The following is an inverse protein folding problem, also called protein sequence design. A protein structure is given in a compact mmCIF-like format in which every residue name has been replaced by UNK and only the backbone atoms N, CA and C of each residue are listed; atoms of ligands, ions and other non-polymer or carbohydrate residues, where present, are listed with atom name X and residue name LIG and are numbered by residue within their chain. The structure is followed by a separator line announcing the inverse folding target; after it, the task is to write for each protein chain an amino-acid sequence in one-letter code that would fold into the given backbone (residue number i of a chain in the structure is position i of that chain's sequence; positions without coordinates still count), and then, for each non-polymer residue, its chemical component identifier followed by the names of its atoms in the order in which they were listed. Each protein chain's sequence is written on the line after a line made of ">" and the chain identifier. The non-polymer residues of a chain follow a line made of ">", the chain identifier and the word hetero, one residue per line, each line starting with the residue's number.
data_IF_139083890399
#
_entry.id   IF_139083890399
#
_cell.length_a   1.000
_cell.length_b   1.000
_cell.length_c   1.000
_cell.angle_alpha   90.00
_cell.angle_beta   90.00
_cell.angle_gamma   90.00
#
_symmetry.space_group_name_H-M   'P 1'
#
loop_
_entity.id
_entity.type
_entity.pdbx_description
1 polymer ?
#
# COMPACT_ATOMS: atom_id res chain seq x y z
N UNK A 1 -10.61 19.83 34.33
CA UNK A 1 -9.46 19.10 33.45
C UNK A 1 -8.67 18.45 33.92
N UNK A 2 -8.11 17.25 34.72
CA UNK A 2 -6.96 16.82 35.11
C UNK A 2 -5.83 16.69 33.97
N UNK A 3 -4.75 17.66 34.27
CA UNK A 3 -3.52 17.12 33.19
C UNK A 3 -3.10 15.89 33.80
N UNK A 4 -2.98 14.87 32.86
CA UNK A 4 -2.50 13.65 33.17
C UNK A 4 -1.08 13.81 32.77
N UNK A 5 -0.21 13.89 33.81
CA UNK A 5 0.90 13.62 33.40
C UNK A 5 1.56 12.05 33.38
N UNK A 6 2.06 11.84 32.22
CA UNK A 6 2.68 10.16 31.63
C UNK A 6 3.61 10.83 32.65
N UNK A 7 4.35 9.35 33.35
CA UNK A 7 5.36 8.98 34.17
C UNK A 7 6.58 9.00 33.18
N UNK A 8 7.77 9.86 32.98
CA UNK A 8 8.90 9.77 32.41
C UNK A 8 9.61 8.37 32.74
N UNK A 9 9.74 7.94 31.68
CA UNK A 9 10.14 6.13 31.10
C UNK A 9 9.73 4.97 32.07
N UNK A 10 8.84 4.54 30.97
CA UNK A 10 8.75 3.50 31.03
C UNK A 10 9.09 1.88 31.23
N UNK A 11 9.01 0.71 32.18
CA UNK A 11 9.91 0.40 32.21
C UNK A 11 10.11 -1.42 31.53
N UNK A 12 9.06 -1.00 30.30
CA UNK A 12 9.02 -2.22 29.47
C UNK A 12 10.07 -2.05 28.39
N UNK A 13 10.91 -0.81 28.30
CA UNK A 13 11.75 -0.07 27.14
C UNK A 13 13.26 -1.26 27.04
N UNK A 14 13.04 -2.52 27.24
CA UNK A 14 14.40 -3.38 27.27
C UNK A 14 14.66 -3.02 25.45
N UNK A 15 15.68 -3.02 25.04
CA UNK A 15 16.40 -2.54 23.32
C UNK A 15 16.22 -3.99 22.82
N UNK A 16 14.89 -3.12 21.83
CA UNK A 16 14.77 -4.28 20.92
C UNK A 16 15.46 -4.94 19.79
N UNK A 17 15.76 -6.02 19.81
CA UNK A 17 17.16 -6.26 19.12
C UNK A 17 16.36 -6.60 17.32
N UNK A 18 16.15 -5.43 16.98
CA UNK A 18 15.93 -5.61 15.16
C UNK A 18 17.74 -6.05 15.25
N UNK A 19 17.47 -6.68 14.05
CA UNK A 19 19.10 -7.30 13.28
C UNK A 19 18.83 -6.98 12.18
N UNK A 20 20.09 -7.19 11.48
CA UNK A 20 20.13 -7.08 9.84
C UNK A 20 21.65 -7.38 9.30
N UNK A 21 21.39 -8.49 8.62
CA UNK A 21 22.55 -9.37 7.84
C UNK A 21 22.24 -9.48 6.38
N UNK A 22 23.37 -9.10 5.43
CA UNK A 22 23.40 -8.96 4.03
C UNK A 22 24.11 -9.74 3.54
N UNK A 23 23.61 -11.17 2.95
CA UNK A 23 23.99 -11.91 2.47
C UNK A 23 25.34 -11.76 1.33
N UNK A 24 26.08 -12.59 0.95
CA UNK A 24 27.54 -12.36 0.30
C UNK A 24 26.57 -11.88 -1.25
N UNK A 25 25.26 -12.35 -1.53
CA UNK A 25 25.16 -11.80 -2.88
C UNK A 25 24.26 -10.93 -2.94
N UNK A 26 24.36 -10.33 -1.82
CA UNK A 26 22.98 -8.96 -1.69
C UNK A 26 21.70 -9.36 -1.14
N UNK A 27 21.42 -10.80 -0.93
CA UNK A 27 19.84 -10.81 -0.14
C UNK A 27 19.80 -10.41 1.39
N UNK A 28 19.27 -9.44 1.91
CA UNK A 28 18.81 -8.73 3.05
C UNK A 28 18.34 -10.15 4.05
N UNK A 29 18.61 -10.23 5.52
CA UNK A 29 17.81 -10.78 6.48
C UNK A 29 17.80 -9.70 7.86
N UNK A 30 16.33 -9.68 7.41
CA UNK A 30 16.28 -8.50 9.08
C UNK A 30 15.11 -9.16 9.79
N UNK A 31 14.90 -9.06 11.40
CA UNK A 31 14.33 -9.30 12.33
C UNK A 31 14.06 -8.31 13.49
N UNK A 32 13.04 -8.49 14.06
CA UNK A 32 12.51 -7.88 14.82
C UNK A 32 12.02 -9.09 16.04
N UNK A 33 13.01 -8.69 17.45
CA UNK A 33 12.97 -10.11 18.11
C UNK A 33 11.77 -9.09 19.39
N UNK A 34 10.90 -10.34 19.61
CA UNK A 34 9.60 -9.57 20.44
C UNK A 34 9.40 -11.23 21.41
N UNK A 35 10.22 -11.49 22.66
CA UNK A 35 10.06 -12.00 23.41
C UNK A 35 9.28 -12.84 24.44
N UNK A 36 8.40 -11.63 24.51
CA UNK A 36 6.83 -11.82 25.05
C UNK A 36 5.80 -12.50 24.43
N UNK A 37 5.89 -12.47 23.23
CA UNK A 37 4.90 -13.53 22.43
C UNK A 37 5.45 -14.45 21.87
N UNK A 38 4.29 -15.28 21.40
CA UNK A 38 4.33 -16.75 21.16
C UNK A 38 3.84 -17.25 20.05
N UNK A 39 4.30 -16.38 18.84
CA UNK A 39 4.09 -16.06 17.30
C UNK A 39 5.20 -15.37 16.82
N UNK A 40 5.30 -15.96 15.87
CA UNK A 40 6.39 -15.13 14.67
C UNK A 40 5.71 -15.12 13.26
N UNK A 41 5.99 -13.90 12.83
CA UNK A 41 5.34 -13.63 11.48
C UNK A 41 6.72 -13.30 10.40
N UNK A 42 6.85 -14.37 9.28
CA UNK A 42 7.72 -14.39 8.21
C UNK A 42 6.94 -14.00 7.04
N UNK A 43 7.89 -13.26 6.28
CA UNK A 43 7.31 -12.90 4.93
C UNK A 43 9.35 -12.89 4.12
N UNK A 44 9.30 -13.36 2.98
CA UNK A 44 10.09 -13.25 1.84
C UNK A 44 9.27 -12.38 0.69
N UNK A 45 10.09 -11.27 1.07
CA UNK A 45 9.69 -10.51 -0.58
C UNK A 45 10.73 -10.28 -1.84
N UNK A 46 10.25 -9.79 -2.23
CA UNK A 46 10.79 -9.28 -3.84
C UNK A 46 10.17 -7.83 -4.16
N UNK A 47 11.63 -7.14 -4.35
CA UNK A 47 11.46 -5.59 -4.51
C UNK A 47 11.16 -5.01 -6.15
N UNK A 48 9.77 -5.97 -6.23
CA UNK A 48 9.33 -5.98 -7.30
C UNK A 48 7.30 -5.54 -7.71
N UNK A 49 6.35 -4.99 -8.20
CA UNK A 49 5.20 -4.90 -8.58
C UNK A 49 5.18 -5.31 -10.09
N UNK A 50 3.71 -4.82 -9.82
CA UNK A 50 3.07 -4.18 -11.06
C UNK A 50 3.85 -2.77 -11.59
N UNK A 51 4.31 -1.68 -10.84
CA UNK A 51 5.12 -0.92 -11.76
C UNK A 51 6.04 -1.18 -12.45
N UNK A 52 6.80 -2.23 -12.37
CA UNK A 52 8.37 -2.70 -12.49
C UNK A 52 8.05 -3.32 -14.10
N UNK A 53 6.39 -3.63 -14.29
CA UNK A 53 6.00 -4.02 -15.70
C UNK A 53 5.87 -3.37 -16.88
N UNK A 54 6.28 -4.47 -17.89
CA UNK A 54 6.18 -3.65 -19.18
C UNK A 54 4.64 -3.52 -19.71
N UNK A 55 4.09 -2.27 -20.71
CA UNK A 55 2.86 -2.93 -20.93
C UNK A 55 2.34 -3.91 -21.14
N UNK A 56 3.27 -4.75 -21.82
CA UNK A 56 2.85 -6.39 -22.30
C UNK A 56 2.78 -7.15 -21.47
N UNK A 57 3.76 -6.99 -20.12
CA UNK A 57 3.90 -8.02 -18.99
C UNK A 57 2.90 -7.37 -17.66
N UNK A 58 1.90 -7.03 -18.02
CA UNK A 58 0.94 -6.13 -17.01
C UNK A 58 0.01 -7.22 -16.45
N UNK A 59 0.13 -7.17 -14.82
CA UNK A 59 -0.27 -8.07 -14.20
C UNK A 59 1.03 -9.63 -14.01
N UNK A 60 2.10 -9.94 -14.44
CA UNK A 60 2.31 -10.96 -14.81
C UNK A 60 3.23 -11.20 -12.77
N UNK A 61 3.67 -9.83 -12.24
CA UNK A 61 3.60 -10.12 -10.85
C UNK A 61 2.42 -11.00 -9.80
N UNK A 62 1.32 -10.51 -10.05
CA UNK A 62 -0.15 -10.85 -9.42
C UNK A 62 0.15 -12.62 -10.20
N UNK A 63 -0.01 -12.84 -11.39
CA UNK A 63 0.39 -14.12 -11.77
C UNK A 63 1.31 -15.17 -11.08
N UNK A 64 2.51 -14.59 -11.22
CA UNK A 64 3.31 -15.12 -10.42
C UNK A 64 3.53 -15.78 -8.57
N UNK A 65 2.40 -14.38 -8.03
CA UNK A 65 2.00 -14.45 -7.36
C UNK A 65 0.76 -15.57 -6.96
N UNK A 66 -0.19 -15.97 -7.61
CA UNK A 66 -1.46 -16.82 -7.53
C UNK A 66 -0.13 -18.38 -7.86
N UNK A 67 0.73 -18.44 -8.77
CA UNK A 67 1.15 -20.06 -9.71
C UNK A 67 2.20 -20.35 -8.62
N UNK A 68 2.66 -19.16 -7.79
CA UNK A 68 3.54 -19.78 -6.37
C UNK A 68 3.09 -20.94 -5.19
N UNK A 69 1.74 -20.73 -5.45
CA UNK A 69 0.79 -21.84 -4.60
C UNK A 69 0.23 -23.16 -5.39
N UNK A 70 0.57 -23.38 -6.68
CA UNK A 70 -0.08 -24.62 -7.46
C UNK A 70 1.01 -25.32 -7.73
N UNK A 71 2.20 -25.07 -7.17
CA UNK A 71 3.02 -26.22 -6.63
C UNK A 71 4.27 -25.81 -7.12
N UNK A 72 5.47 -26.65 -6.34
CA UNK A 72 6.91 -26.73 -6.58
C UNK A 72 7.59 -28.09 -7.13
N UNK A 73 9.31 -28.03 -7.29
CA UNK A 73 9.51 -29.18 -7.58
C UNK A 73 9.38 -30.12 -6.48
N UNK A 74 9.01 -29.55 -5.44
CA UNK A 74 9.14 -30.43 -3.48
C UNK A 74 7.58 -30.85 -3.55
N UNK A 75 6.90 -30.04 -3.62
CA UNK A 75 5.13 -29.75 -3.19
C UNK A 75 4.09 -29.87 -4.38
N UNK A 76 3.13 -30.50 -4.45
CA UNK A 76 1.98 -30.37 -4.95
C UNK A 76 1.28 -29.15 -4.54
N UNK A 77 0.39 -28.37 -5.26
CA UNK A 77 -0.55 -27.18 -4.37
C UNK A 77 -1.26 -28.01 -3.44
N UNK A 78 -2.01 -29.26 -3.42
CA UNK A 78 -2.36 -29.55 -2.84
C UNK A 78 -1.42 -29.81 -1.21
N UNK A 79 -0.64 -30.21 -1.78
CA UNK A 79 0.02 -30.30 -0.34
C UNK A 79 1.00 -29.12 -0.01
N UNK A 80 1.22 -28.06 -0.97
CA UNK A 80 1.06 -26.63 0.25
C UNK A 80 -0.02 -26.12 1.13
N UNK A 81 -0.79 -26.31 0.44
CA UNK A 81 -2.17 -26.09 0.92
C UNK A 81 -2.23 -26.95 2.46
N UNK A 82 -2.22 -28.39 2.33
CA UNK A 82 -2.30 -28.98 3.61
C UNK A 82 -1.43 -28.61 4.35
N UNK A 83 -0.09 -28.66 4.30
CA UNK A 83 1.28 -28.24 4.99
C UNK A 83 0.85 -27.04 5.88
N UNK A 84 0.33 -25.90 5.17
CA UNK A 84 -0.01 -24.70 5.50
C UNK A 84 -0.70 -24.69 6.98
N UNK A 85 -2.39 -25.82 6.76
CA UNK A 85 -3.54 -25.72 7.06
C UNK A 85 -2.49 -26.70 8.68
N UNK A 86 -1.83 -27.56 8.20
CA UNK A 86 -0.83 -28.03 9.15
C UNK A 86 -0.34 -27.59 10.48
N UNK A 87 0.63 -26.54 10.44
CA UNK A 87 0.93 -25.45 11.22
C UNK A 87 0.51 -24.77 11.72
N UNK A 88 -0.70 -24.75 11.27
CA UNK A 88 -2.31 -24.32 12.77
C UNK A 88 -1.97 -22.95 12.63
N UNK A 89 -1.51 -21.93 11.13
CA UNK A 89 -1.31 -20.71 11.14
C UNK A 89 -1.97 -19.82 9.61
N UNK A 90 -1.72 -18.85 9.72
CA UNK A 90 -2.06 -17.66 8.85
C UNK A 90 -1.06 -17.87 7.74
N UNK A 91 -1.46 -18.01 6.18
CA UNK A 91 -0.46 -17.89 5.47
C UNK A 91 -1.20 -16.69 4.45
N UNK A 92 -0.58 -16.05 3.46
CA UNK A 92 -1.13 -15.23 2.28
C UNK A 92 0.18 -14.94 1.41
N UNK A 93 -0.40 -14.06 0.76
CA UNK A 93 0.96 -13.20 -0.48
C UNK A 93 -0.04 -12.28 -0.70
N UNK A 94 0.57 -11.31 -1.48
CA UNK A 94 0.40 -9.80 -1.76
C UNK A 94 0.95 -9.47 -3.07
N UNK A 95 0.76 -9.29 -4.19
CA UNK A 95 1.66 -8.07 -4.73
C UNK A 95 0.93 -6.33 -4.95
N UNK A 96 1.75 -5.76 -4.58
CA UNK A 96 1.48 -4.31 -4.93
C UNK A 96 2.02 -3.61 -6.47
N UNK A 97 2.22 -2.49 -5.70
CA UNK A 97 2.92 -1.64 -7.11
C UNK A 97 4.32 -1.87 -7.04
N UNK A 98 5.15 -1.79 -6.48
CA UNK A 98 6.58 -1.62 -5.38
C UNK A 98 6.65 -2.98 -5.29
N UNK A 99 6.02 -3.84 -4.33
CA UNK A 99 7.02 -5.22 -3.94
C UNK A 99 5.68 -6.20 -3.89
N UNK A 100 6.47 -7.27 -4.36
CA UNK A 100 5.33 -8.52 -4.11
C UNK A 100 5.83 -9.43 -2.72
N UNK A 101 5.04 -10.11 -1.98
CA UNK A 101 5.65 -10.64 -0.64
C UNK A 101 4.55 -12.04 -0.45
N UNK A 102 5.56 -13.10 -0.27
CA UNK A 102 4.90 -13.99 0.66
C UNK A 102 5.26 -14.23 2.28
N UNK A 103 3.96 -14.77 2.75
CA UNK A 103 4.12 -15.14 4.24
C UNK A 103 2.79 -15.36 4.65
N UNK A 104 3.27 -15.69 6.45
CA UNK A 104 2.87 -16.49 6.94
C UNK A 104 2.99 -15.88 8.64
N UNK A 105 2.03 -16.39 9.67
CA UNK A 105 1.81 -16.04 11.00
C UNK A 105 1.90 -17.41 11.58
N UNK A 106 2.82 -18.01 12.38
CA UNK A 106 2.59 -19.46 13.15
C UNK A 106 3.08 -19.07 14.65
N UNK A 107 2.99 -20.27 15.24
CA UNK A 107 3.56 -20.62 16.92
C UNK A 107 5.28 -20.76 16.47
N UNK A 108 5.67 -19.67 17.51
CA UNK A 108 7.17 -19.42 17.18
C UNK A 108 7.59 -21.24 16.65
N UNK A 109 7.42 -22.16 17.61
CA UNK A 109 7.86 -23.55 17.09
C UNK A 109 8.12 -24.47 15.86
N UNK A 110 6.65 -23.56 15.22
CA UNK A 110 6.46 -24.38 13.77
C UNK A 110 7.08 -23.09 13.10
N UNK A 111 8.22 -22.13 13.34
CA UNK A 111 8.99 -21.27 12.54
C UNK A 111 9.61 -21.82 11.06
N UNK A 112 10.63 -23.32 11.42
CA UNK A 112 10.96 -24.15 10.62
C UNK A 112 10.63 -24.48 9.28
N UNK A 113 9.26 -24.83 9.57
CA UNK A 113 8.09 -25.44 8.55
C UNK A 113 7.43 -24.60 7.91
N UNK A 114 7.06 -23.29 8.62
CA UNK A 114 6.76 -22.15 7.74
C UNK A 114 8.12 -21.51 6.76
N UNK A 115 9.48 -21.20 7.35
CA UNK A 115 10.49 -21.39 6.75
C UNK A 115 10.60 -22.03 5.30
N UNK A 116 10.64 -23.25 5.98
CA UNK A 116 10.47 -24.12 4.85
C UNK A 116 9.86 -24.14 3.23
N UNK A 117 8.26 -24.09 4.01
CA UNK A 117 6.88 -24.10 2.94
C UNK A 117 7.49 -22.74 2.17
N UNK A 118 7.56 -21.57 2.74
CA UNK A 118 7.50 -19.80 1.75
C UNK A 118 8.86 -20.04 1.08
N UNK A 119 10.15 -20.85 1.64
CA UNK A 119 11.25 -20.39 0.33
C UNK A 119 10.79 -21.63 -0.34
N UNK A 120 10.34 -22.58 -0.57
CA UNK A 120 9.94 -23.60 -1.70
C UNK A 120 9.07 -22.91 -2.37
N UNK A 121 7.63 -22.30 -1.99
CA UNK A 121 6.83 -21.63 -3.18
C UNK A 121 7.24 -20.21 -3.59
N UNK A 122 8.73 -19.57 -3.18
CA UNK A 122 9.58 -18.76 -3.78
C UNK A 122 10.59 -18.90 -4.45
N UNK A 123 11.35 -19.98 -4.25
CA UNK A 123 12.67 -20.87 -4.92
C UNK A 123 12.21 -21.37 -5.94
N UNK A 124 11.25 -22.20 -5.68
CA UNK A 124 11.08 -23.38 -6.73
C UNK A 124 9.83 -23.72 -7.26
N UNK A 125 9.20 -22.92 -7.74
CA UNK A 125 7.46 -22.66 -7.98
C UNK A 125 7.41 -23.45 -9.30
N UNK A 126 6.99 -24.09 -10.24
CA UNK A 126 6.63 -24.85 -11.31
C UNK A 126 6.07 -24.46 -12.62
N UNK A 127 5.30 -23.55 -12.33
CA UNK A 127 4.08 -22.62 -13.43
C UNK A 127 3.97 -23.74 -14.81
N UNK A 128 3.26 -24.73 -14.17
CA UNK A 128 2.45 -26.13 -14.90
C UNK A 128 1.54 -25.27 -15.81
N UNK A 129 1.72 -25.64 -17.25
CA UNK A 129 0.44 -25.10 -17.72
C UNK A 129 -1.25 -25.00 -17.84
N UNK A 130 -1.15 -26.42 -17.40
CA UNK A 130 -2.73 -26.81 -16.70
C UNK A 130 -3.05 -26.04 -15.87
N UNK A 131 -2.07 -25.27 -14.76
CA UNK A 131 -2.52 -24.86 -13.48
C UNK A 131 -2.75 -22.98 -14.09
N UNK A 132 -1.26 -22.89 -15.04
CA UNK A 132 -1.68 -21.46 -15.40
C UNK A 132 -3.47 -20.78 -16.13
N UNK A 133 -3.86 -22.18 -16.90
CA UNK A 133 -4.86 -21.93 -17.97
C UNK A 133 -5.83 -21.76 -16.47
N UNK A 134 -6.04 -22.74 -15.08
CA UNK A 134 -6.79 -22.43 -14.38
C UNK A 134 -7.00 -21.14 -13.43
N UNK A 135 -5.49 -20.39 -13.28
CA UNK A 135 -5.47 -19.65 -12.53
C UNK A 135 -5.90 -18.12 -13.73
N UNK A 136 -5.41 -18.24 -15.07
CA UNK A 136 -6.08 -17.53 -15.52
C UNK A 136 -7.58 -17.08 -15.18
N UNK A 137 -8.54 -18.19 -15.49
CA UNK A 137 -9.78 -17.74 -15.01
C UNK A 137 -10.25 -17.81 -13.45
N UNK A 138 -9.54 -17.71 -12.75
CA UNK A 138 -9.53 -16.98 -11.73
C UNK A 138 -9.63 -15.97 -11.57
N UNK A 139 -8.11 -15.00 -12.33
CA UNK A 139 -7.81 -13.99 -12.88
C UNK A 139 -8.23 -12.75 -13.21
N UNK A 140 -9.35 -13.32 -14.31
CA UNK A 140 -10.19 -13.07 -15.31
C UNK A 140 -11.43 -12.70 -14.52
N UNK A 141 -12.07 -13.46 -13.54
CA UNK A 141 -12.92 -13.30 -12.63
C UNK A 141 -12.68 -12.00 -11.50
N UNK A 142 -11.36 -12.13 -10.97
CA UNK A 142 -10.77 -10.92 -10.24
C UNK A 142 -10.63 -9.58 -10.97
N UNK A 143 -10.50 -9.83 -12.51
CA UNK A 143 -10.58 -8.01 -13.17
C UNK A 143 -12.05 -7.99 -13.29
N UNK A 144 -12.69 -8.88 -13.39
CA UNK A 144 -14.27 -8.42 -13.44
C UNK A 144 -14.94 -8.39 -11.98
N UNK A 145 -14.36 -8.61 -10.86
CA UNK A 145 -14.76 -8.20 -9.71
C UNK A 145 -14.83 -6.77 -9.70
N UNK A 146 -13.25 -6.65 -9.87
CA UNK A 146 -12.72 -4.77 -9.90
C UNK A 146 -13.88 -3.77 -10.48
N UNK A 147 -14.01 -4.67 -11.75
CA UNK A 147 -14.70 -3.81 -12.83
C UNK A 147 -16.55 -3.59 -12.01
N UNK A 148 -17.17 -4.66 -11.94
CA UNK A 148 -18.43 -4.60 -10.93
C UNK A 148 -18.22 -3.98 -9.14
N UNK A 149 -17.18 -3.75 -8.56
CA UNK A 149 -16.98 -2.79 -7.63
C UNK A 149 -16.74 -1.23 -8.22
N UNK A 150 -18.17 -0.55 -7.54
CA UNK A 150 -17.44 0.76 -8.45
C UNK A 150 -16.74 1.91 -7.59
N UNK A 151 -16.00 1.55 -6.75
CA UNK A 151 -15.20 2.39 -5.71
C UNK A 151 -14.20 1.67 -6.57
N UNK A 152 -13.43 0.49 -6.15
CA UNK A 152 -12.42 -0.06 -6.94
C UNK A 152 -11.92 -0.18 -8.14
N UNK A 153 -13.12 0.01 -8.99
CA UNK A 153 -12.66 0.25 -10.76
C UNK A 153 -13.13 1.82 -10.87
N UNK A 154 -13.58 2.89 -9.89
CA UNK A 154 -12.93 3.72 -10.06
C UNK A 154 -11.89 4.58 -9.93
N UNK A 155 -11.08 4.13 -8.91
CA UNK A 155 -9.76 3.77 -8.05
C UNK A 155 -8.72 3.33 -9.52
N UNK A 156 -9.28 2.40 -9.86
CA UNK A 156 -8.56 1.94 -11.68
C UNK A 156 -8.43 3.55 -12.89
N UNK A 157 -9.96 3.37 -12.60
CA UNK A 157 -9.77 4.87 -13.81
C UNK A 157 -9.30 5.84 -13.31
N UNK A 158 -9.56 6.93 -12.32
CA UNK A 158 -8.33 7.48 -11.54
C UNK A 158 -6.97 7.75 -11.64
N UNK A 159 -6.55 6.45 -11.26
CA UNK A 159 -4.80 6.34 -11.31
C UNK A 159 -4.27 6.24 -12.71
N UNK A 160 -5.21 5.57 -13.86
CA UNK A 160 -5.01 5.54 -15.55
C UNK A 160 -4.94 7.03 -15.76
N UNK A 161 -5.55 7.95 -15.49
CA UNK A 161 -6.03 9.38 -15.54
C UNK A 161 -4.88 10.18 -15.08
N UNK A 162 -4.80 10.12 -13.79
CA UNK A 162 -3.61 10.55 -12.86
C UNK A 162 -2.14 10.39 -13.54
N UNK A 163 -1.44 9.08 -13.58
CA UNK A 163 -0.26 8.89 -14.27
C UNK A 163 -0.43 7.70 -15.86
N UNK A 164 -0.35 8.79 -16.62
CA UNK A 164 -1.31 7.99 -18.32
C UNK A 164 0.19 7.43 -18.37
N UNK A 165 0.45 6.36 -19.21
CA UNK A 165 1.50 5.82 -19.92
C UNK A 165 2.57 5.61 -18.75
N UNK A 166 2.55 5.41 -17.22
CA UNK A 166 3.63 5.25 -16.55
C UNK A 166 3.00 3.77 -15.26
N UNK A 167 3.58 2.88 -15.24
CA UNK A 167 3.75 1.53 -14.94
C UNK A 167 2.45 1.96 -13.58
N UNK A 168 2.90 3.00 -13.03
CA UNK A 168 2.37 2.75 -11.56
C UNK A 168 0.57 2.94 -11.91
N UNK A 169 0.40 3.61 -12.73
CA UNK A 169 -1.21 4.21 -13.17
C UNK A 169 -1.89 2.94 -13.73
N UNK A 170 -1.38 1.58 -14.33
CA UNK A 170 -1.70 0.73 -14.41
C UNK A 170 -2.21 -0.36 -13.51
N UNK A 171 -3.16 -1.18 -13.65
CA UNK A 171 -3.97 -2.15 -12.62
C UNK A 171 -2.82 -3.28 -12.15
N UNK A 172 -2.97 -3.90 -11.00
CA UNK A 172 -1.36 -4.81 -10.41
C UNK A 172 -2.31 -5.89 -11.41
N UNK A 173 -3.51 -6.22 -11.19
CA UNK A 173 -4.10 -7.43 -11.83
C UNK A 173 -4.01 -7.54 -13.73
N UNK A 174 -3.48 -6.78 -14.05
CA UNK A 174 -3.66 -6.51 -15.82
C UNK A 174 -4.57 -6.14 -16.42
N UNK A 175 -5.13 -6.90 -17.30
CA UNK A 175 -6.12 -6.46 -18.17
C UNK A 175 -6.18 -8.09 -18.73
N UNK A 176 -7.48 -8.59 -19.08
CA UNK A 176 -7.83 -9.58 -19.86
C UNK A 176 -6.81 -10.15 -21.21
N UNK A 177 -6.39 -8.51 -22.11
CA UNK A 177 -5.64 -9.51 -23.05
C UNK A 177 -4.32 -9.45 -22.47
N UNK A 178 -3.54 -8.66 -21.25
CA UNK A 178 -2.39 -8.77 -21.14
C UNK A 178 -2.06 -10.13 -20.49
N UNK A 179 -3.06 -10.63 -19.68
CA UNK A 179 -3.38 -11.94 -18.65
C UNK A 179 -3.64 -13.15 -19.79
N UNK A 180 -4.09 -12.52 -20.47
CA UNK A 180 -4.71 -13.82 -21.69
C UNK A 180 -3.41 -14.22 -22.44
N UNK A 181 -2.38 -13.58 -22.85
CA UNK A 181 -1.13 -13.52 -23.47
C UNK A 181 -0.19 -14.38 -22.64
N UNK A 182 0.05 -14.31 -21.25
CA UNK A 182 0.98 -14.64 -20.06
C UNK A 182 1.46 -15.84 -20.34
N UNK A 183 2.48 -16.41 -21.16
CA UNK A 183 3.26 -17.94 -20.75
C UNK A 183 4.45 -18.17 -19.78
N UNK A 184 4.47 -19.14 -19.87
CA UNK A 184 5.78 -19.56 -19.13
C UNK A 184 6.87 -19.04 -19.42
N UNK A 185 7.28 -19.01 -20.51
CA UNK A 185 8.16 -18.21 -20.75
C UNK A 185 8.33 -16.81 -20.49
N UNK A 186 7.44 -15.94 -20.50
CA UNK A 186 7.47 -14.69 -19.66
C UNK A 186 7.29 -14.55 -18.19
N UNK A 187 6.76 -15.24 -17.65
CA UNK A 187 7.27 -15.56 -16.33
C UNK A 187 8.42 -16.10 -16.15
N UNK A 188 8.92 -16.79 -16.66
CA UNK A 188 10.30 -16.95 -16.02
C UNK A 188 11.48 -15.80 -16.69
N UNK A 189 11.61 -15.07 -17.55
CA UNK A 189 11.95 -14.17 -17.90
C UNK A 189 11.87 -13.40 -16.72
N UNK A 190 10.46 -12.80 -16.68
CA UNK A 190 10.07 -11.89 -15.44
C UNK A 190 10.83 -12.30 -14.10
N UNK A 191 10.86 -13.40 -13.62
CA UNK A 191 11.81 -13.93 -12.78
C UNK A 191 13.36 -13.74 -12.62
N UNK A 192 13.50 -14.39 -13.84
CA UNK A 192 15.17 -14.17 -14.02
C UNK A 192 15.97 -12.56 -13.89
N UNK A 193 15.12 -11.43 -14.38
CA UNK A 193 14.60 -10.04 -14.62
C UNK A 193 14.72 -9.32 -13.48
N UNK A 194 13.93 -9.95 -12.50
CA UNK A 194 13.66 -9.21 -11.24
C UNK A 194 13.40 -9.61 -9.73
N UNK A 195 13.98 -10.95 -9.68
CA UNK A 195 14.45 -12.03 -8.80
C UNK A 195 15.37 -11.95 -8.02
N UNK A 196 16.06 -10.81 -8.37
CA UNK A 196 17.51 -10.84 -8.53
C UNK A 196 17.82 -11.03 -6.80
N UNK A 197 18.86 -11.36 -5.82
CA UNK A 197 19.35 -10.94 -4.49
C UNK A 197 19.17 -10.07 -4.05
N UNK A 198 19.89 -8.73 -4.76
CA UNK A 198 19.84 -7.49 -4.35
C UNK A 198 17.95 -6.57 -3.74
N UNK A 199 16.94 -7.28 -4.78
CA UNK A 199 16.03 -7.19 -4.36
C UNK A 199 15.30 -8.04 -3.71
N UNK A 200 15.63 -9.28 -3.45
CA UNK A 200 15.17 -10.14 -1.94
C UNK A 200 15.35 -10.07 -0.49
N UNK A 201 13.84 -10.20 -0.09
CA UNK A 201 14.43 -9.20 1.26
C UNK A 201 13.27 -10.48 2.64
N UNK A 202 14.24 -11.14 3.20
CA UNK A 202 13.52 -11.72 4.11
C UNK A 202 13.68 -11.33 5.75
N UNK A 203 12.19 -10.77 5.80
CA UNK A 203 12.27 -10.30 7.61
C UNK A 203 11.34 -11.63 7.87
N UNK A 204 11.61 -11.10 9.94
CA UNK A 204 10.21 -11.75 10.54
C UNK A 204 10.52 -11.02 11.90
N UNK A 205 9.58 -11.17 12.38
CA UNK A 205 8.79 -10.18 13.70
C UNK A 205 7.88 -11.15 14.74
N UNK A 206 8.88 -11.19 15.61
CA UNK A 206 8.14 -12.13 17.34
C UNK A 206 9.00 -13.04 17.84
N UNK A 207 8.73 -13.99 18.14
CA UNK A 207 9.69 -14.77 19.02
C UNK A 207 10.37 -15.49 17.93
N UNK A 208 11.56 -14.73 17.43
CA UNK A 208 12.39 -15.04 16.38
C UNK A 208 14.07 -14.86 16.89
N UNK A 209 14.84 -15.93 16.36
CA UNK A 209 16.09 -15.93 16.98
C UNK A 209 16.94 -15.68 15.62
N UNK A 210 17.71 -14.37 15.42
CA UNK A 210 18.14 -13.93 14.31
C UNK A 210 19.48 -14.83 13.53
N UNK A 211 20.17 -15.60 14.64
CA UNK A 211 21.40 -16.34 13.90
C UNK A 211 20.80 -17.59 13.39
N UNK A 212 19.64 -18.56 14.19
CA UNK A 212 18.93 -19.45 13.81
C UNK A 212 18.42 -19.02 11.98
N UNK A 213 17.65 -17.54 12.09
CA UNK A 213 17.04 -17.61 10.70
C UNK A 213 18.24 -17.38 9.85
N UNK A 214 19.03 -16.83 10.19
CA UNK A 214 20.55 -16.67 8.64
C UNK A 214 20.97 -17.65 9.07
N UNK A 215 20.54 -18.77 9.63
CA UNK A 215 21.49 -20.05 9.36
C UNK A 215 20.57 -20.97 8.24
N UNK A 216 19.38 -20.63 8.49
CA UNK A 216 18.34 -21.64 7.89
C UNK A 216 18.15 -20.97 6.43
N UNK A 217 18.19 -19.05 6.17
CA UNK A 217 17.85 -18.74 4.72
C UNK A 217 19.45 -19.10 4.02
N UNK A 218 20.48 -18.67 4.45
CA UNK A 218 21.72 -18.55 3.82
C UNK A 218 21.86 -19.97 2.94
N UNK A 219 22.07 -21.37 3.11
CA UNK A 219 21.70 -22.69 2.47
C UNK A 219 20.82 -22.05 1.21
N UNK A 220 19.60 -21.32 1.48
CA UNK A 220 18.21 -21.34 0.74
C UNK A 220 18.70 -20.60 -0.76
N UNK A 221 19.14 -18.75 -0.36
CA UNK A 221 19.73 -17.66 -0.68
C UNK A 221 20.84 -17.53 -1.51
N UNK A 222 22.22 -18.24 -0.82
CA UNK A 222 23.30 -17.78 -1.25
C UNK A 222 23.64 -19.21 -2.16
N UNK A 223 22.63 -19.47 -3.17
CA UNK A 223 23.17 -20.03 -4.02
C UNK A 223 24.08 -20.12 -5.56
N UNK A 224 24.66 -20.61 -5.92
CA UNK A 224 25.66 -19.95 -7.40
C UNK A 224 24.56 -19.64 -8.94
N UNK A 225 23.36 -19.72 -8.32
CA UNK A 225 22.72 -19.48 -9.38
C UNK A 225 23.07 -17.92 -10.33
N UNK A 226 23.67 -18.08 -11.17
CA UNK A 226 24.07 -16.60 -12.37
C UNK A 226 22.67 -15.91 -12.31
N UNK A 227 22.29 -15.20 -11.28
CA UNK A 227 21.63 -14.13 -11.30
C UNK A 227 22.24 -13.02 -12.25
N UNK A 228 21.68 -12.47 -13.78
CA UNK A 228 22.11 -11.76 -14.29
C UNK A 228 21.15 -11.00 -14.85
N UNK A 229 20.63 -10.66 -14.04
CA UNK A 229 19.93 -9.23 -14.19
C UNK A 229 20.33 -7.98 -13.54
N UNK A 230 20.15 -6.40 -14.56
CA UNK A 230 20.20 -5.53 -14.00
C UNK A 230 19.72 -4.96 -12.75
N UNK A 231 20.01 -4.46 -11.99
CA UNK A 231 18.64 -3.64 -11.13
C UNK A 231 17.80 -2.78 -11.77
N UNK A 232 16.68 -2.77 -12.57
CA UNK A 232 16.06 -1.48 -13.31
C UNK A 232 15.41 -0.44 -12.64
N UNK A 233 16.32 0.83 -12.72
CA UNK A 233 15.99 2.20 -12.09
C UNK A 233 14.53 2.46 -12.67
N UNK A 234 13.12 2.57 -11.55
CA UNK A 234 12.15 3.39 -11.85
C UNK A 234 12.38 4.67 -12.58
N UNK A 235 11.35 4.78 -13.22
CA UNK A 235 11.19 6.12 -13.42
C UNK A 235 10.20 7.22 -12.57
N UNK A 236 10.48 8.13 -12.06
CA UNK A 236 9.60 8.90 -11.56
C UNK A 236 8.23 9.17 -12.41
N UNK A 237 6.88 8.93 -11.90
CA UNK A 237 5.70 9.13 -12.99
C UNK A 237 5.57 10.74 -13.11
N UNK A 238 5.29 10.99 -14.48
CA UNK A 238 4.64 12.48 -14.36
C UNK A 238 2.74 12.58 -14.00
N UNK A 239 2.39 13.08 -13.20
CA UNK A 239 1.12 13.62 -12.68
C UNK A 239 0.47 14.16 -13.78
N UNK A 240 -0.53 14.24 -13.93
CA UNK A 240 -1.90 14.51 -15.01
C UNK A 240 -2.63 14.83 -14.42
N UNK A 241 -3.31 16.57 -14.33
CA UNK A 241 -4.86 16.94 -13.96
C UNK A 241 -5.57 16.39 -15.21
N UNK A 242 -7.09 16.70 -15.08
CA UNK A 242 -7.75 16.41 -15.90
C UNK A 242 -9.14 15.91 -15.03
N UNK A 243 -10.10 15.77 -16.16
CA UNK A 243 -11.60 15.14 -15.84
C UNK A 243 -11.57 14.15 -16.40
N UNK A 244 -12.48 12.54 -16.14
CA UNK A 244 -12.63 11.83 -16.40
C UNK A 244 -14.21 11.30 -16.17
N UNK A 245 -15.05 11.13 -16.36
CA UNK A 245 -16.37 10.90 -16.39
C UNK A 245 -16.82 9.76 -16.72
N UNK A 246 -16.93 8.51 -16.73
CA UNK A 246 -17.32 7.02 -17.29
C UNK A 246 -19.17 7.00 -16.80
N UNK A 247 -20.01 7.11 -17.22
CA UNK A 247 -21.32 6.66 -17.92
C UNK A 247 -21.12 5.08 -17.23
N UNK A 248 -22.25 4.95 -16.13
CA UNK A 248 -22.25 3.51 -16.08
C UNK A 248 -23.73 3.54 -15.00
N UNK A 249 -24.67 2.48 -15.68
CA UNK A 249 -26.13 2.45 -14.94
C UNK A 249 -25.84 1.66 -13.39
N UNK A 250 -25.58 2.59 -12.63
CA UNK A 250 -25.42 2.76 -11.14
C UNK A 250 -26.55 3.36 -10.43
N UNK A 251 -26.90 3.04 -9.22
CA UNK A 251 -27.73 3.80 -8.12
C UNK A 251 -26.99 4.86 -7.89
N UNK A 252 -25.56 4.74 -7.42
CA UNK A 252 -24.76 6.01 -6.78
C UNK A 252 -23.89 6.80 -7.49
N UNK A 253 -23.51 7.85 -7.54
CA UNK A 253 -22.72 8.26 -8.34
C UNK A 253 -21.24 8.39 -7.31
N UNK A 254 -20.04 7.43 -7.92
CA UNK A 254 -18.47 7.57 -7.32
C UNK A 254 -17.80 8.69 -7.66
N UNK A 255 -17.08 9.42 -6.52
CA UNK A 255 -16.13 10.37 -7.47
C UNK A 255 -15.05 9.96 -6.66
N UNK A 256 -13.91 10.66 -7.11
CA UNK A 256 -12.72 10.75 -7.13
C UNK A 256 -11.78 11.91 -7.27
N UNK A 257 -11.45 12.51 -6.44
CA UNK A 257 -10.66 13.94 -6.61
C UNK A 257 -9.43 13.47 -5.81
N UNK A 258 -8.33 13.83 -6.66
CA UNK A 258 -7.09 13.81 -6.05
C UNK A 258 -5.83 14.42 -6.76
N UNK A 259 -4.56 14.81 -5.81
CA UNK A 259 -3.71 15.26 -6.54
C UNK A 259 -2.24 14.79 -6.22
N UNK A 260 -1.25 15.28 -6.36
CA UNK A 260 0.23 15.06 -5.85
C UNK A 260 -0.22 14.80 -4.43
N UNK A 261 1.38 14.14 -3.99
CA UNK A 261 1.45 14.27 -2.53
C UNK A 261 3.23 13.86 -2.09
N UNK A 262 3.47 13.84 -0.85
CA UNK A 262 4.91 13.78 -0.68
C UNK A 262 5.06 11.88 -0.69
N UNK A 263 5.95 11.67 -0.85
CA UNK A 263 6.38 10.18 -1.25
C UNK A 263 6.88 9.71 0.31
N UNK A 264 7.74 8.40 0.56
CA UNK A 264 7.96 7.90 1.54
C UNK A 264 8.95 8.76 2.49
N UNK A 265 9.97 9.26 1.33
CA UNK A 265 11.47 9.55 2.00
C UNK A 265 11.45 11.12 2.16
N UNK A 266 9.84 11.64 1.86
CA UNK A 266 9.88 13.37 1.91
C UNK A 266 9.45 13.40 3.43
N UNK A 267 9.90 14.48 3.87
CA UNK A 267 9.71 14.97 4.95
C UNK A 267 8.13 15.80 5.86
N UNK A 268 8.01 16.25 4.73
CA UNK A 268 6.31 16.51 4.54
C UNK A 268 5.34 15.91 5.13
N UNK A 269 5.75 14.31 4.49
CA UNK A 269 4.57 13.13 4.63
C UNK A 269 3.90 12.79 5.89
N UNK A 270 4.49 13.42 6.80
CA UNK A 270 4.11 13.50 8.13
C UNK A 270 2.60 14.77 8.54
N UNK A 271 3.13 15.95 7.49
CA UNK A 271 2.10 17.04 7.65
C UNK A 271 0.59 16.38 6.48
N UNK A 272 1.18 15.65 5.82
CA UNK A 272 0.22 15.45 5.14
C UNK A 272 -0.94 14.00 5.52
N UNK A 273 -0.19 13.25 6.54
CA UNK A 273 -0.95 12.22 7.37
C UNK A 273 -1.83 12.95 8.06
N UNK A 274 -1.45 14.11 8.92
CA UNK A 274 -1.96 14.71 9.80
C UNK A 274 -3.31 15.51 9.13
N UNK A 275 -3.24 16.57 7.61
CA UNK A 275 -4.06 16.66 6.89
C UNK A 275 -5.20 15.97 6.45
N UNK A 276 -4.54 14.08 6.08
CA UNK A 276 -5.30 13.19 5.65
C UNK A 276 -6.67 12.77 6.99
N UNK A 277 -5.79 12.64 8.50
CA UNK A 277 -7.06 12.72 9.03
C UNK A 277 -7.91 13.78 9.71
N UNK A 278 -7.43 14.60 9.46
CA UNK A 278 -8.04 16.61 9.71
C UNK A 278 -9.14 15.92 8.84
N UNK A 279 -8.31 16.14 7.51
CA UNK A 279 -9.66 16.14 6.28
C UNK A 279 -10.95 15.30 6.06
N UNK A 280 -10.54 13.82 6.35
CA UNK A 280 -11.54 12.53 5.68
C UNK A 280 -11.02 11.90 6.12
N UNK A 281 -10.11 10.98 7.42
CA UNK A 281 -9.21 10.26 7.71
C UNK A 281 -9.67 9.14 8.83
N UNK A 282 -11.16 9.44 9.22
CA UNK A 282 -12.06 9.06 10.77
C UNK A 282 -13.28 10.00 10.95
N UNK A 283 -13.81 9.66 11.64
CA UNK A 283 -15.29 9.83 11.71
C UNK A 283 -15.28 11.19 12.34
N UNK A 284 -14.75 11.92 12.75
CA UNK A 284 -14.17 13.16 13.46
C UNK A 284 -14.07 14.45 12.20
N UNK A 285 -13.53 13.82 11.04
CA UNK A 285 -12.80 14.21 10.72
C UNK A 285 -13.97 15.60 9.41
N UNK A 286 -13.14 16.46 8.95
CA UNK A 286 -14.63 17.74 8.60
C UNK A 286 -15.06 16.88 7.23
N UNK A 287 -14.77 15.98 5.98
CA UNK A 287 -15.71 15.82 5.11
C UNK A 287 -16.84 14.96 5.97
N UNK A 288 -16.29 14.04 6.66
CA UNK A 288 -17.27 13.49 7.21
C UNK A 288 -18.55 13.58 8.27
N UNK A 289 -18.14 14.91 9.22
CA UNK A 289 -18.97 15.62 9.55
C UNK A 289 -20.21 16.56 8.86
N UNK A 290 -19.77 17.10 7.81
CA UNK A 290 -20.17 17.96 6.71
C UNK A 290 -21.11 17.07 5.94
N UNK A 291 -20.34 16.18 5.35
CA UNK A 291 -21.14 15.59 4.18
C UNK A 291 -21.72 14.25 4.94
N UNK A 292 -21.93 13.86 5.65
CA UNK A 292 -22.36 12.55 6.26
C UNK A 292 -23.24 12.91 7.42
N UNK A 293 -22.77 13.08 8.68
CA UNK A 293 -23.18 13.74 9.63
C UNK A 293 -24.52 14.87 9.77
N UNK A 294 -24.06 15.89 9.04
CA UNK A 294 -24.57 17.29 9.50
C UNK A 294 -25.21 17.31 8.25
N UNK A 295 -25.45 17.03 7.01
CA UNK A 295 -26.08 16.95 5.75
C UNK A 295 -26.74 15.70 5.37
N UNK A 296 -26.10 14.44 5.34
CA UNK A 296 -26.82 12.90 4.97
C UNK A 296 -26.67 13.20 3.46
N UNK A 297 -25.72 13.67 2.60
CA UNK A 297 -25.23 13.50 1.46
C UNK A 297 -24.45 12.00 0.94
N UNK A 298 -23.96 12.11 1.86
CA UNK A 298 -23.23 10.48 1.20
C UNK A 298 -22.97 9.56 2.57
N UNK A 299 -23.18 8.58 2.08
CA UNK A 299 -23.04 7.29 3.13
C UNK A 299 -21.39 7.15 3.25
N UNK A 300 -21.00 7.35 2.62
CA UNK A 300 -19.22 6.67 2.14
C UNK A 300 -18.46 8.05 1.50
N UNK A 301 -17.65 8.73 2.92
CA UNK A 301 -17.19 9.68 2.50
C UNK A 301 -15.78 9.65 3.15
N UNK A 302 -14.54 9.77 2.51
CA UNK A 302 -13.12 9.72 3.12
C UNK A 302 -11.84 10.31 2.11
N UNK A 303 -11.01 11.19 2.80
CA UNK A 303 -9.67 10.96 2.18
C UNK A 303 -8.56 9.94 2.49
N UNK A 304 -7.60 9.80 1.45
CA UNK A 304 -6.66 8.91 1.85
C UNK A 304 -5.35 9.39 1.82
N UNK A 305 -4.42 8.80 1.80
CA UNK A 305 -3.01 9.44 1.27
C UNK A 305 -2.12 7.99 1.17
N UNK A 306 -1.80 7.58 -0.45
CA UNK A 306 -0.75 6.32 -0.84
C UNK A 306 0.55 6.95 -1.02
N UNK A 307 1.66 7.49 -0.46
CA UNK A 307 2.99 7.60 -0.62
C UNK A 307 3.55 5.78 -1.46
N UNK A 308 4.40 6.32 -1.88
CA UNK A 308 5.19 5.45 -2.82
C UNK A 308 6.50 6.23 -2.83
N UNK A 309 7.73 4.96 -2.94
CA UNK A 309 9.08 5.38 -3.08
C UNK A 309 9.16 6.56 -3.17
N UNK A 310 8.79 7.08 -4.46
CA UNK A 310 9.54 8.69 -4.85
C UNK A 310 8.64 9.37 -5.50
N UNK A 311 7.00 8.78 -5.06
CA UNK A 311 6.09 9.68 -5.40
C UNK A 311 4.68 9.55 -4.50
N UNK A 312 3.73 10.11 -4.37
CA UNK A 312 2.50 10.23 -3.65
C UNK A 312 1.25 10.47 -4.36
N UNK A 313 0.16 10.37 -3.46
CA UNK A 313 -1.49 10.54 -4.03
C UNK A 313 -2.16 10.61 -2.97
N UNK A 314 -2.94 11.84 -2.94
CA UNK A 314 -3.70 12.29 -1.93
C UNK A 314 -4.92 12.08 -2.49
N UNK A 315 -5.98 11.78 -2.31
CA UNK A 315 -7.51 11.23 -3.08
C UNK A 315 -8.62 11.36 -1.87
N UNK A 316 -9.88 11.95 -2.54
CA UNK A 316 -10.81 12.26 -1.36
C UNK A 316 -11.75 11.20 -2.34
N UNK A 317 -12.38 10.20 -2.32
CA UNK A 317 -13.71 9.44 -2.27
C UNK A 317 -14.44 10.06 -1.75
N UNK A 318 -16.04 9.85 -2.50
CA UNK A 318 -17.40 10.03 -2.25
C UNK A 318 -18.17 9.53 -2.75
N UNK A 319 -19.12 8.16 -2.29
CA UNK A 319 -20.63 8.22 -2.77
C UNK A 319 -21.61 8.13 -2.66
N UNK A 320 -22.64 9.26 -3.58
CA UNK A 320 -23.88 9.69 -3.12
C UNK A 320 -24.48 9.16 -4.31
N UNK A 321 -25.53 10.22 -4.03
CA UNK A 321 -27.37 10.22 -5.03
C UNK A 321 -26.40 11.25 -6.38
N UNK A 322 -26.88 11.10 -7.85
CA UNK A 322 -26.21 12.02 -8.69
C UNK A 322 -26.58 13.07 -8.12
N UNK A 323 -27.56 13.56 -7.70
CA UNK A 323 -28.67 15.24 -7.32
C UNK A 323 -27.59 15.32 -6.55
N UNK A 324 -26.73 14.76 -5.80
CA UNK A 324 -25.97 15.93 -4.47
C UNK A 324 -24.50 15.39 -5.10
N UNK A 325 -24.47 15.59 -6.27
CA UNK A 325 -22.51 15.57 -6.54
C UNK A 325 -22.32 16.48 -6.67
N UNK A 326 -22.96 17.52 -7.10
CA UNK A 326 -22.19 18.87 -6.92
C UNK A 326 -22.03 19.68 -5.58
N UNK A 327 -23.06 19.41 -4.90
CA UNK A 327 -22.69 19.73 -3.48
C UNK A 327 -21.93 19.38 -2.82
N UNK A 328 -21.80 17.78 -2.68
CA UNK A 328 -20.44 16.91 -2.29
C UNK A 328 -19.37 17.87 -3.03
N UNK A 329 -18.84 18.22 -3.79
CA UNK A 329 -17.69 18.54 -4.31
C UNK A 329 -17.71 20.16 -4.11
N UNK A 330 -18.60 20.57 -3.83
CA UNK A 330 -18.75 21.92 -3.33
C UNK A 330 -18.21 21.73 -1.82
N UNK A 331 -18.43 20.84 -0.88
CA UNK A 331 -18.21 20.94 0.81
C UNK A 331 -16.77 20.46 0.67
N UNK A 332 -16.82 19.45 -0.42
CA UNK A 332 -15.35 19.47 -0.42
C UNK A 332 -14.19 20.30 -0.32
N UNK A 333 -14.46 20.94 -1.77
CA UNK A 333 -13.67 22.41 -2.20
C UNK A 333 -13.51 23.06 -0.91
N UNK A 334 -14.54 23.69 -0.16
CA UNK A 334 -14.91 24.52 1.05
C UNK A 334 -13.76 24.01 1.82
N UNK A 335 -14.37 22.89 2.54
CA UNK A 335 -13.30 22.16 3.46
C UNK A 335 -11.69 22.80 3.18
N UNK A 336 -11.37 21.90 2.05
CA UNK A 336 -9.78 22.26 1.76
C UNK A 336 -9.49 23.84 1.92
N UNK A 337 -10.36 24.66 1.25
CA UNK A 337 -9.79 25.74 1.32
C UNK A 337 -10.00 26.24 2.34
N UNK A 338 -10.64 25.82 3.25
CA UNK A 338 -10.92 27.13 5.04
C UNK A 338 -9.42 26.33 5.70
N UNK A 339 -8.78 25.02 5.10
CA UNK A 339 -8.16 24.45 5.84
C UNK A 339 -6.81 24.97 4.78
N UNK A 340 -6.52 25.20 3.73
CA UNK A 340 -5.21 25.63 2.75
C UNK A 340 -5.48 27.98 3.52
N UNK A 341 -6.16 28.15 4.20
CA UNK A 341 -6.50 29.56 4.68
C UNK A 341 -6.35 29.71 6.23
N UNK A 342 -5.51 28.34 6.81
CA UNK A 342 -5.68 28.44 8.83
C UNK A 342 -6.62 28.50 8.98
N UNK A 343 -7.75 27.67 8.65
CA UNK A 343 -9.28 27.61 9.61
C UNK A 343 -8.57 25.79 10.35
N UNK A 344 -7.55 26.36 10.86
CA UNK A 344 -7.38 24.90 11.76
C UNK A 344 -6.98 25.51 13.47
N UNK A 345 -7.13 24.46 14.17
CA UNK A 345 -7.14 25.13 15.94
C UNK A 345 -6.14 24.06 16.11
N UNK A 346 -5.71 24.85 17.16
CA UNK A 346 -4.44 23.73 17.72
C UNK A 346 -4.91 22.67 18.53
N UNK A 347 -6.23 22.50 18.70
CA UNK A 347 -6.51 21.48 19.46
C UNK A 347 -7.01 20.40 18.42
N UNK A 348 -7.75 20.89 17.75
CA UNK A 348 -7.97 19.65 16.28
C UNK A 348 -6.17 19.17 15.69
N UNK A 349 -5.54 19.78 16.12
CA UNK A 349 -3.94 19.22 15.29
C UNK A 349 -3.48 18.43 16.49
N UNK A 350 -3.79 18.86 17.65
CA UNK A 350 -3.05 17.81 18.62
C UNK A 350 -4.29 16.55 18.37
N UNK A 351 -5.01 16.34 18.77
CA UNK A 351 -6.35 15.80 18.51
C UNK A 351 -5.82 14.71 17.21
N UNK A 352 -5.63 15.05 16.28
CA UNK A 352 -5.06 14.03 14.87
C UNK A 352 -3.78 13.80 15.05
N UNK A 353 -3.01 14.11 15.65
CA UNK A 353 -1.42 13.62 16.38
C UNK A 353 -1.88 12.49 17.06
N UNK A 354 -2.71 12.75 18.55
CA UNK A 354 -2.97 11.77 19.48
C UNK A 354 -3.58 10.80 18.32
N UNK A 355 -4.50 10.92 17.39
CA UNK A 355 -4.80 9.65 16.55
C UNK A 355 -4.02 8.85 15.93
N UNK A 356 -3.20 9.11 14.80
CA UNK A 356 -1.99 8.83 14.14
C UNK A 356 -1.09 7.75 15.24
N UNK A 357 -0.81 9.17 16.17
CA UNK A 357 0.44 7.92 17.24
C UNK A 357 -0.37 6.61 17.62
N UNK A 358 -1.50 7.19 18.70
CA UNK A 358 -1.92 6.26 19.08
C UNK A 358 -2.60 4.53 18.07
N UNK A 359 -3.07 5.24 16.72
CA UNK A 359 -2.85 3.87 15.92
C UNK A 359 -1.93 3.32 15.43
N UNK A 360 -0.63 4.28 15.21
CA UNK A 360 1.08 3.68 15.18
C UNK A 360 1.26 2.45 16.22
N UNK A 361 1.10 2.84 17.27
CA UNK A 361 1.54 2.40 18.72
C UNK A 361 0.11 1.36 18.86
N UNK A 362 -0.62 0.70 18.55
CA UNK A 362 -1.43 -0.02 18.73
C UNK A 362 -1.49 -0.93 18.03
N UNK A 363 -1.21 -0.56 16.13
CA UNK A 363 -1.04 -1.51 15.50
C UNK A 363 0.47 -2.21 15.70
N UNK A 364 1.83 -1.84 16.51
CA UNK A 364 2.64 -2.25 16.75
C UNK A 364 2.79 -3.30 17.72
N UNK A 365 1.62 -3.02 18.63
CA UNK A 365 1.27 -4.70 19.15
C UNK A 365 1.30 -5.98 18.55
N UNK A 366 0.59 -6.34 17.25
CA UNK A 366 1.13 -7.34 15.70
C UNK A 366 2.27 -7.44 15.44
N UNK A 367 2.86 -8.98 15.19
CA UNK A 367 4.01 -9.24 15.06
C UNK A 367 3.83 -8.84 13.62
N UNK A 368 2.67 -9.07 12.77
CA UNK A 368 2.62 -9.34 11.35
C UNK A 368 2.53 -7.67 10.60
N UNK A 369 2.06 -6.49 11.43
CA UNK A 369 2.61 -5.31 11.29
C UNK A 369 3.81 -4.58 11.37
N UNK A 370 4.39 -5.38 12.59
CA UNK A 370 6.05 -4.93 13.12
C UNK A 370 6.69 -5.61 11.33
N UNK A 371 6.83 -6.67 11.03
CA UNK A 371 7.10 -7.28 9.91
C UNK A 371 7.36 -6.80 8.80
N UNK A 372 5.70 -6.33 8.21
CA UNK A 372 5.35 -5.09 7.38
C UNK A 372 6.06 -3.89 7.36
N UNK A 373 6.38 -3.14 8.39
CA UNK A 373 6.86 -2.12 9.20
C UNK A 373 8.38 -2.20 9.08
N UNK A 374 9.19 -3.21 8.93
CA UNK A 374 10.33 -3.57 9.19
C UNK A 374 10.75 -3.87 7.50
N UNK A 375 10.09 -4.68 6.93
CA UNK A 375 10.10 -4.59 5.58
C UNK A 375 10.13 -3.09 4.98
N UNK A 376 8.99 -2.49 4.56
CA UNK A 376 9.06 -1.16 4.30
C UNK A 376 10.08 -0.17 4.11
N UNK A 377 10.37 -0.32 6.19
CA UNK A 377 11.45 0.41 6.24
C UNK A 377 13.12 0.07 5.23
N UNK A 378 13.15 -1.05 5.39
CA UNK A 378 14.23 -1.62 4.84
C UNK A 378 14.06 -1.42 3.56
N UNK A 379 13.58 -1.62 2.60
CA UNK A 379 13.21 -1.35 1.20
C UNK A 379 13.43 0.38 1.01
N UNK A 380 12.94 1.27 1.66
CA UNK A 380 12.79 2.96 1.65
C UNK A 380 14.36 3.23 2.33
N UNK A 381 14.50 3.10 3.25
CA UNK A 381 14.92 3.65 4.40
C UNK A 381 16.76 2.79 4.28
N UNK A 382 16.68 1.38 4.46
CA UNK A 382 17.78 0.66 4.25
C UNK A 382 18.15 0.65 5.81
N UNK A 383 17.22 0.94 6.45
CA UNK A 383 17.79 1.09 8.18
C UNK A 383 16.32 0.82 8.85
N UNK A 384 16.36 0.59 10.47
CA UNK A 384 15.23 0.54 11.06
C UNK A 384 14.89 1.92 11.11
N UNK A 385 13.69 2.47 11.45
CA UNK A 385 13.34 3.77 12.22
C UNK A 385 12.38 3.33 13.19
N UNK A 386 12.70 3.89 14.10
CA UNK A 386 12.27 3.97 15.87
C UNK A 386 10.89 4.36 16.01
N UNK A 387 9.94 3.70 16.93
CA UNK A 387 8.78 4.43 16.49
C UNK A 387 9.05 6.08 17.20
N UNK A 388 9.69 6.08 18.39
CA UNK A 388 10.26 7.51 18.84
C UNK A 388 10.18 8.44 17.58
N UNK A 389 11.43 8.22 17.20
CA UNK A 389 11.70 8.87 15.67
C UNK A 389 10.18 9.35 14.82
N UNK A 390 9.66 8.55 14.67
CA UNK A 390 8.61 8.57 13.71
C UNK A 390 7.55 10.01 14.81
N UNK A 391 7.07 9.46 16.22
CA UNK A 391 6.24 10.25 16.65
C UNK A 391 7.02 11.81 17.38
N UNK A 392 8.21 11.76 17.34
CA UNK A 392 9.06 13.25 17.33
C UNK A 392 8.64 13.81 15.99
N UNK A 393 8.89 13.29 14.83
CA UNK A 393 7.87 13.97 13.77
C UNK A 393 6.93 14.54 13.47
N UNK A 394 6.27 13.38 14.26
CA UNK A 394 4.50 14.19 14.04
C UNK A 394 4.69 15.10 14.91
N UNK A 395 5.04 15.38 16.05
CA UNK A 395 5.07 16.22 17.30
C UNK A 395 5.42 17.24 16.80
N UNK A 396 6.79 17.76 16.00
CA UNK A 396 7.20 18.77 15.24
C UNK A 396 6.25 19.15 14.41
N UNK A 397 5.60 18.30 13.77
CA UNK A 397 4.39 19.22 12.80
C UNK A 397 3.53 19.96 13.54
N UNK A 398 3.99 21.73 12.99
CA UNK A 398 3.08 22.91 13.02
C UNK A 398 1.32 23.02 12.44
N UNK A 399 0.49 23.84 13.01
CA UNK A 399 -0.89 24.26 12.37
C UNK A 399 -0.29 24.61 10.23
N UNK A 400 0.85 25.73 10.79
CA UNK A 400 1.56 26.19 9.26
C UNK A 400 2.08 24.73 8.32
N UNK A 401 2.56 23.99 9.12
CA UNK A 401 2.70 22.73 7.80
C UNK A 401 1.54 22.14 7.41
N UNK A 402 0.56 22.15 8.43
CA UNK A 402 -0.59 20.99 8.06
C UNK A 402 -1.95 22.21 6.56
N UNK A 403 -1.08 23.62 6.74
CA UNK A 403 -1.76 24.54 6.41
C UNK A 403 -1.09 24.77 5.03
N UNK A 404 -0.05 24.75 4.87
CA UNK A 404 1.14 24.83 3.92
C UNK A 404 0.84 23.55 2.78
N UNK A 405 0.60 22.17 3.78
CA UNK A 405 0.30 21.02 3.11
C UNK A 405 -1.34 21.07 2.22
N UNK A 406 -1.98 21.42 2.87
CA UNK A 406 -3.16 21.50 2.19
C UNK A 406 -2.97 22.28 0.56
N UNK A 407 -2.63 23.85 0.62
CA UNK A 407 -2.46 24.77 -0.34
C UNK A 407 -1.27 23.42 -1.51
N UNK A 408 -0.10 23.07 -1.00
CA UNK A 408 0.52 22.31 -1.74
C UNK A 408 0.00 21.55 -2.75
N UNK A 409 -0.97 20.26 -1.96
CA UNK A 409 -1.74 19.72 -2.66
C UNK A 409 -2.97 20.54 -3.25
N UNK A 410 -3.59 20.95 -3.37
CA UNK A 410 -5.21 21.16 -3.87
C UNK A 410 -4.59 22.43 -4.94
N UNK A 411 -3.77 23.72 -4.43
CA UNK A 411 -3.61 24.98 -4.75
C UNK A 411 -3.06 24.94 -6.21
N UNK A 412 -2.71 23.96 -6.67
CA UNK A 412 -2.36 23.94 -8.42
C UNK A 412 -3.20 23.43 -9.40
N UNK A 413 -3.04 23.74 -10.60
CA UNK A 413 -3.56 22.80 -11.52
C UNK A 413 -3.39 21.78 -11.95
N UNK A 414 -2.89 20.47 -11.38
CA UNK A 414 -2.50 18.89 -11.20
C UNK A 414 -3.65 18.11 -10.46
N UNK A 415 -5.28 19.12 -10.71
CA UNK A 415 -5.82 17.86 -9.96
C UNK A 415 -6.81 17.47 -10.94
N UNK A 416 -6.71 16.10 -10.76
CA UNK A 416 -7.50 15.25 -11.28
C UNK A 416 -8.73 14.40 -10.80
N UNK A 417 -9.58 14.61 -11.23
CA UNK A 417 -11.09 14.18 -10.85
C UNK A 417 -11.59 13.13 -11.89
N UNK A 418 -11.84 12.27 -11.58
CA UNK A 418 -13.00 11.02 -11.95
C UNK A 418 -14.27 10.65 -11.12
N UNK A 419 -15.66 10.72 -12.09
CA UNK A 419 -16.80 9.98 -11.86
C UNK A 419 -17.15 9.03 -12.63
N UNK A 420 -17.93 7.81 -11.61
CA UNK A 420 -18.45 6.73 -12.04
C UNK A 420 -19.83 7.06 -11.51
N UNK A 421 -20.83 6.66 -12.88
CA UNK A 421 -22.01 6.79 -12.02
C UNK A 421 -23.42 7.01 -13.65
N UNK A 422 -24.79 6.81 -13.24
CA UNK A 422 -25.59 7.65 -14.17
C UNK A 422 -25.39 8.67 -14.63
N UNK A 423 -24.44 9.39 -14.83
CA UNK A 423 -24.25 11.00 -14.89
C UNK A 423 -23.48 11.05 -16.42
N UNK A 424 -23.09 12.03 -17.20
CA UNK A 424 -22.31 12.62 -17.86
C UNK A 424 -21.81 13.90 -17.57
N UNK A 425 -20.91 13.92 -18.50
CA UNK A 425 -19.27 15.47 -18.27
C UNK A 425 -20.54 16.40 -17.58
N UNK A 426 -21.65 16.94 -18.68
CA UNK A 426 -22.35 17.85 -18.75
C UNK A 426 -22.80 18.47 -17.37
N UNK A 427 -23.36 17.28 -16.63
CA UNK A 427 -23.68 17.02 -15.28
C UNK A 427 -22.67 17.62 -14.25
N UNK A 428 -21.36 17.90 -14.15
CA UNK A 428 -20.16 18.01 -13.40
C UNK A 428 -19.91 19.49 -13.78
N UNK A 429 -20.62 20.06 -12.46
CA UNK A 429 -19.88 22.03 -12.48
C UNK A 429 -18.44 21.60 -12.33
N UNK A 430 -17.52 21.61 -13.39
CA UNK A 430 -16.15 21.59 -13.60
C UNK A 430 -16.17 23.26 -13.03
N UNK A 431 -16.31 24.51 -12.60
CA UNK A 431 -16.22 25.41 -11.65
C UNK A 431 -15.58 24.75 -10.63
N UNK A 432 -16.29 24.02 -9.49
CA UNK A 432 -16.04 23.34 -8.87
C UNK A 432 -14.80 22.69 -8.47
N UNK A 433 -14.11 22.61 -9.35
CA UNK A 433 -12.87 21.43 -9.92
C UNK A 433 -11.36 22.83 -9.46
N UNK A 434 -11.80 24.09 -9.90
CA UNK A 434 -10.72 24.83 -9.85
C UNK A 434 -10.40 25.26 -8.38
N UNK A 435 -9.86 24.64 -8.08
CA UNK A 435 -9.34 24.93 -6.12
C UNK A 435 -8.39 26.33 -6.29
N UNK A 436 -7.13 26.27 -7.21
CA UNK A 436 -7.10 27.83 -7.61
C UNK A 436 -7.61 28.46 -8.28
N UNK A 437 -8.08 29.18 -6.73
CA UNK A 437 -8.76 30.89 -7.31
C UNK A 437 -7.89 31.91 -7.72
N UNK A 438 -7.78 32.22 -8.96
CA UNK A 438 -7.35 33.78 -9.80
C UNK A 438 -8.36 34.20 -8.50
N UNK A 439 -7.51 34.64 -7.22
CA UNK A 439 -7.88 36.08 -6.92
C UNK A 439 -7.30 37.48 -7.84
N UNK A 440 -8.02 38.17 -8.22
CA UNK A 440 -7.64 39.05 -8.72
C UNK A 440 -7.85 40.18 -7.62
#
# INVERSE_FOLDING_TARGET
>A
MAEFVFPEKRPWEKPRMNRKTVLKNGVRIVSERLPHVRSVSLGIWVNTGSRDESPLENGVSHFIEHMSFKGTRNRSGFQIAKDLDAIGGLSNAFTGKETTCFYGRVLDRNFPLLADILSDIFVHPTFHSEDMEREREVIFQEISMVEDTPDDYLNLLFQRLFWPDHPIGRSVLGSAETVGRMDQEMIREYIRKYYIPERVLVVAAGNVDHEKMVEYFRPVFETDNNFSGENPQRSLPLTNGGVLVTTKPLEQVHLFLGSDAPSHVDKSRFACALFNTILGGNMSSRLFQEIRENRGLAYSVYSFFSPYADSGLFGVYAGTDPRNMNSVLEITQNEIKKLSRGQLSASDLAAAKENVIGGMYLTSESSDSRMMRAAKNEFIFQRYVDYEEVVESIERVSVDDVVEMADNIFGHDKIAFAALGPITEEDVDLGLLALSGNGH
#
